data_IF_380568450643
#
_entry.id   IF_380568450643
#
_cell.length_a   1.000
_cell.length_b   1.000
_cell.length_c   1.000
_cell.angle_alpha   90.00
_cell.angle_beta   90.00
_cell.angle_gamma   90.00
#
_symmetry.space_group_name_H-M   'P 1'
#
loop_
_entity.id
_entity.type
_entity.pdbx_description
1 polymer ?
#
# COMPACT_ATOMS: atom_id res chain seq x y z
N UNK A 1 -6.05 11.72 -2.40
CA UNK A 1 -6.33 10.35 -2.42
C UNK A 1 -5.78 9.91 -3.95
N UNK A 2 -4.82 9.68 -4.13
CA UNK A 2 -4.25 9.76 -4.95
C UNK A 2 -4.01 7.67 -5.89
N UNK A 3 -4.85 7.05 -6.97
CA UNK A 3 -5.26 5.97 -7.52
C UNK A 3 -4.08 6.16 -8.83
N UNK A 4 -3.83 4.84 -8.87
CA UNK A 4 -2.66 4.09 -10.13
C UNK A 4 -3.65 3.56 -10.82
N UNK A 5 -3.80 3.75 -12.91
CA UNK A 5 -4.33 2.81 -13.59
C UNK A 5 -3.07 1.81 -14.22
N UNK A 6 -3.55 0.76 -13.77
CA UNK A 6 -2.05 -0.24 -14.91
C UNK A 6 -3.27 -0.63 -16.35
N UNK A 7 -2.09 -0.23 -17.31
CA UNK A 7 -1.90 -0.85 -18.93
C UNK A 7 -1.26 -2.00 -19.11
N UNK A 8 -2.15 -2.57 -19.53
CA UNK A 8 -1.84 -4.09 -20.26
C UNK A 8 -2.02 -4.19 -21.21
N UNK A 9 -1.17 -5.09 -22.06
CA UNK A 9 -1.65 -5.85 -23.18
C UNK A 9 -3.28 -6.11 -23.71
N UNK A 10 -4.02 -6.04 -24.60
CA UNK A 10 -5.50 -6.73 -24.74
C UNK A 10 -5.19 -7.98 -24.12
N UNK A 11 -4.06 -8.81 -24.23
CA UNK A 11 -4.24 -10.47 -23.95
C UNK A 11 -4.20 -10.97 -22.71
N UNK A 12 -3.13 -9.38 -22.26
CA UNK A 12 -3.25 -10.19 -20.37
C UNK A 12 -4.57 -9.60 -19.86
N UNK A 13 -5.47 -8.50 -20.33
CA UNK A 13 -6.94 -8.17 -19.65
C UNK A 13 -7.67 -9.42 -20.00
N UNK A 14 -7.59 -9.92 -21.17
CA UNK A 14 -8.97 -10.89 -21.55
C UNK A 14 -8.88 -12.40 -20.71
N UNK A 15 -7.29 -12.55 -20.34
CA UNK A 15 -7.21 -14.13 -19.53
C UNK A 15 -7.19 -13.93 -18.25
N UNK A 16 -6.92 -11.84 -18.04
CA UNK A 16 -7.35 -11.77 -16.61
C UNK A 16 -8.77 -12.00 -16.23
N UNK A 17 -9.73 -11.50 -17.68
CA UNK A 17 -11.32 -11.65 -17.50
C UNK A 17 -12.00 -12.69 -17.38
N UNK A 18 -11.04 -13.90 -17.59
CA UNK A 18 -11.40 -15.51 -17.78
C UNK A 18 -11.26 -15.70 -16.13
N UNK A 19 -10.20 -15.18 -15.55
CA UNK A 19 -9.96 -15.80 -14.01
C UNK A 19 -10.82 -15.01 -12.92
N UNK A 20 -11.02 -16.70 -11.65
CA UNK A 20 -12.14 -16.50 -11.46
C UNK A 20 -12.22 -15.04 -10.15
N UNK A 21 -13.37 -13.78 -10.01
CA UNK A 21 -12.68 -13.16 -9.03
C UNK A 21 -11.94 -13.60 -7.84
N UNK A 22 -12.25 -14.95 -7.34
CA UNK A 22 -11.07 -15.07 -6.40
C UNK A 22 -10.36 -15.45 -6.53
N UNK A 23 -9.13 -15.27 -8.13
CA UNK A 23 -7.87 -16.03 -8.21
C UNK A 23 -7.60 -14.32 -8.75
N UNK A 24 -8.37 -12.97 -9.30
CA UNK A 24 -7.99 -12.14 -9.32
C UNK A 24 -7.77 -11.43 -8.07
N UNK A 25 -8.58 -11.73 -7.08
CA UNK A 25 -8.36 -10.49 -5.84
C UNK A 25 -6.99 -11.47 -5.18
N UNK A 26 -6.58 -13.34 -5.04
CA UNK A 26 -5.64 -13.30 -4.44
C UNK A 26 -4.45 -12.61 -5.12
N UNK A 27 -4.29 -13.12 -6.22
CA UNK A 27 -2.73 -12.29 -7.31
C UNK A 27 -2.96 -11.07 -7.43
N UNK A 28 -3.62 -10.00 -7.51
CA UNK A 28 -3.59 -8.45 -6.95
C UNK A 28 -3.77 -7.99 -5.83
N UNK A 29 -3.97 -8.88 -4.69
CA UNK A 29 -3.61 -8.50 -3.28
C UNK A 29 -1.98 -8.94 -2.93
N UNK A 30 -1.38 -10.00 -3.65
CA UNK A 30 -0.41 -10.26 -3.40
C UNK A 30 0.84 -9.60 -4.19
N UNK A 31 0.50 -8.88 -5.64
CA UNK A 31 1.16 -8.21 -6.55
C UNK A 31 1.21 -6.63 -5.23
N UNK A 32 0.43 -6.07 -5.54
CA UNK A 32 0.08 -5.09 -3.92
C UNK A 32 1.05 -5.22 -3.05
N UNK A 33 1.07 -6.25 -2.39
CA UNK A 33 2.46 -6.25 -1.62
C UNK A 33 3.72 -6.13 -1.86
N UNK A 34 3.94 -6.50 -2.90
CA UNK A 34 5.36 -6.85 -3.27
C UNK A 34 5.60 -5.38 -4.09
N UNK A 35 4.61 -4.38 -4.40
CA UNK A 35 4.92 -3.40 -5.44
C UNK A 35 4.84 -2.18 -4.86
N UNK A 36 4.19 -2.63 -3.76
CA UNK A 36 4.10 -1.25 -2.27
C UNK A 36 5.48 -1.08 -1.13
N UNK A 37 6.14 -1.96 -1.33
CA UNK A 37 7.63 -2.21 -0.56
C UNK A 37 8.32 -1.20 -0.38
N UNK A 38 9.09 -0.50 -1.66
CA UNK A 38 9.36 0.10 -1.56
C UNK A 38 9.25 1.35 -1.64
N UNK A 39 7.91 2.31 -1.44
CA UNK A 39 6.92 3.13 -1.04
C UNK A 39 6.98 3.30 0.51
N UNK A 40 6.52 2.01 1.32
CA UNK A 40 6.95 1.93 2.55
C UNK A 40 8.35 2.17 3.04
N UNK A 41 9.53 2.03 2.63
CA UNK A 41 10.35 1.98 3.40
C UNK A 41 10.79 3.23 2.35
N UNK A 42 10.55 4.46 1.59
CA UNK A 42 10.73 5.26 1.28
C UNK A 42 10.22 6.39 2.72
N UNK A 43 8.52 6.53 2.64
CA UNK A 43 8.32 6.87 4.03
C UNK A 43 8.53 6.49 4.79
N UNK A 44 9.30 5.35 5.70
CA UNK A 44 10.07 5.31 7.06
C UNK A 44 11.18 5.94 7.07
N UNK A 45 11.74 6.18 6.11
CA UNK A 45 13.22 6.76 6.08
C UNK A 45 12.47 8.36 6.29
N UNK A 46 11.86 9.07 5.69
CA UNK A 46 10.95 9.96 5.91
C UNK A 46 10.43 10.64 6.96
N UNK A 47 9.76 9.84 7.91
CA UNK A 47 9.00 9.51 8.83
C UNK A 47 10.09 9.99 9.80
N UNK A 48 9.48 10.66 11.15
CA UNK A 48 10.21 11.29 12.28
C UNK A 48 9.92 9.84 12.89
N UNK A 49 11.23 9.62 13.82
CA UNK A 49 11.18 8.79 14.83
C UNK A 49 11.59 9.62 16.17
N UNK A 50 10.38 9.55 16.88
CA UNK A 50 10.54 10.13 18.12
C UNK A 50 9.54 8.93 19.21
N UNK A 51 9.93 8.54 20.14
CA UNK A 51 9.22 7.57 20.98
C UNK A 51 8.14 8.90 21.85
N UNK A 52 8.33 10.06 22.01
CA UNK A 52 7.40 11.07 22.28
C UNK A 52 6.28 10.88 21.95
N UNK A 53 6.07 10.87 20.18
CA UNK A 53 5.53 11.27 19.29
C UNK A 53 4.62 9.60 19.20
N UNK A 54 5.44 8.35 19.85
CA UNK A 54 4.61 7.33 19.76
C UNK A 54 4.87 6.37 18.27
N UNK A 55 6.66 6.99 17.96
CA UNK A 55 6.90 5.78 16.96
C UNK A 55 6.22 5.65 15.53
N UNK A 56 6.17 6.80 14.93
CA UNK A 56 5.37 7.01 13.88
C UNK A 56 6.33 5.91 12.42
N UNK A 57 7.42 6.18 12.45
CA UNK A 57 8.11 5.03 11.44
C UNK A 57 7.82 3.98 11.65
N UNK A 58 8.07 3.35 12.89
CA UNK A 58 7.32 1.73 13.52
C UNK A 58 5.78 1.31 12.74
N UNK A 59 4.87 2.53 12.93
CA UNK A 59 3.50 2.63 13.17
C UNK A 59 2.95 2.08 11.51
N UNK A 60 4.26 2.78 10.17
CA UNK A 60 3.93 2.52 9.09
C UNK A 60 4.04 1.27 8.56
N UNK A 61 2.83 0.86 7.16
CA UNK A 61 2.95 -0.42 6.78
C UNK A 61 1.73 -0.02 5.84
N UNK A 62 1.01 -1.12 5.19
CA UNK A 62 0.24 -1.25 4.08
C UNK A 62 -1.07 -2.11 4.62
N UNK A 63 -2.28 -1.72 4.02
CA UNK A 63 -3.48 -2.77 3.87
C UNK A 63 -3.86 -2.64 2.28
N UNK A 64 -4.79 -3.66 2.10
CA UNK A 64 -4.69 -3.94 0.73
C UNK A 64 -6.74 -4.33 1.30
N UNK A 65 -7.41 -3.30 -0.05
CA UNK A 65 -8.78 -3.72 0.45
C UNK A 65 -9.44 -4.60 -1.31
N UNK A 66 -10.07 -5.08 -1.49
CA UNK A 66 -10.84 -5.61 -2.58
C UNK A 66 -12.16 -5.64 -2.07
N UNK A 67 -12.75 -4.77 -3.30
CA UNK A 67 -14.27 -4.22 -3.33
C UNK A 67 -14.90 -5.42 -4.20
N UNK A 68 -16.06 -5.21 -4.27
CA UNK A 68 -17.03 -6.10 -5.01
C UNK A 68 -17.30 -6.34 -6.32
N UNK A 69 -17.08 -4.95 -6.38
CA UNK A 69 -17.00 -4.57 -8.34
C UNK A 69 -15.13 -4.80 -9.24
N UNK A 70 -15.05 -5.85 -8.49
CA UNK A 70 -13.25 -6.50 -8.76
C UNK A 70 -12.23 -5.79 -8.41
N UNK A 71 -12.03 -4.21 -8.12
CA UNK A 71 -11.42 -3.08 -7.84
C UNK A 71 -10.32 -3.36 -6.32
N UNK A 72 -9.09 -3.31 -6.76
CA UNK A 72 -8.37 -4.02 -5.79
C UNK A 72 -7.42 -2.70 -5.41
N UNK A 73 -7.87 -2.15 -4.03
CA UNK A 73 -6.87 -0.73 -3.51
C UNK A 73 -5.57 -1.23 -2.75
N UNK A 74 -4.08 -0.28 -2.70
CA UNK A 74 -3.66 -0.21 -1.80
C UNK A 74 -3.53 0.55 -0.91
N UNK A 75 -3.62 0.99 0.18
CA UNK A 75 -2.95 2.00 1.04
C UNK A 75 -1.62 1.57 1.60
N UNK A 76 -1.16 2.67 1.67
CA UNK A 76 0.07 2.84 2.75
C UNK A 76 0.03 4.27 3.56
N UNK A 77 0.59 3.62 4.85
CA UNK A 77 0.39 4.68 6.01
C UNK A 77 -0.07 4.05 7.42
N UNK A 78 -0.12 4.79 8.67
CA UNK A 78 0.02 3.91 9.36
C UNK A 78 -1.07 3.09 9.97
N UNK A 79 -0.27 1.73 10.56
CA UNK A 79 -1.01 0.86 10.63
C UNK A 79 -2.40 0.92 11.74
N UNK A 80 -3.73 0.41 11.85
CA UNK A 80 -4.97 0.88 12.79
C UNK A 80 -4.89 -0.52 13.72
N UNK A 81 -5.06 0.28 14.92
CA UNK A 81 -4.33 -0.21 16.81
C UNK A 81 -3.00 -0.33 17.00
N UNK A 82 -1.92 0.47 15.72
CA UNK A 82 -0.70 0.57 16.35
C UNK A 82 -0.76 1.73 17.42
N UNK A 83 -0.59 1.15 18.39
CA UNK A 83 -0.64 2.23 20.12
C UNK A 83 0.78 1.72 20.30
N UNK A 84 1.53 3.40 21.38
CA UNK A 84 2.75 3.44 21.81
C UNK A 84 2.23 3.58 22.99
N UNK A 85 3.35 3.77 24.07
CA UNK A 85 3.10 4.22 25.61
C UNK A 85 4.59 5.30 25.24
N UNK A 86 4.25 6.73 25.40
CA UNK A 86 5.26 7.65 25.66
C UNK A 86 5.73 7.43 26.77
N UNK A 87 6.70 8.09 26.89
CA UNK A 87 8.01 8.64 28.15
C UNK A 87 7.08 9.31 29.34
N UNK A 88 6.18 9.72 28.92
CA UNK A 88 5.11 10.43 30.05
C UNK A 88 3.69 9.35 30.35
N UNK A 89 3.74 8.54 29.95
CA UNK A 89 2.74 7.43 30.04
C UNK A 89 1.36 7.24 29.45
N UNK A 90 1.61 8.09 27.82
CA UNK A 90 0.18 8.29 27.13
C UNK A 90 -0.05 7.33 26.32
N UNK A 91 -1.20 7.10 26.23
CA UNK A 91 -1.30 5.87 25.17
C UNK A 91 -1.08 6.92 23.29
N UNK A 92 0.24 6.95 22.49
CA UNK A 92 -0.14 7.38 21.59
C UNK A 92 -0.73 6.23 20.06
N UNK A 93 -1.47 6.53 19.68
CA UNK A 93 -2.45 5.94 18.37
C UNK A 93 -1.62 6.55 17.35
N UNK A 94 -1.00 5.87 16.12
CA UNK A 94 -0.25 6.82 15.00
C UNK A 94 -1.41 7.07 14.07
N UNK A 95 -2.56 6.98 13.61
CA UNK A 95 -3.63 7.00 12.79
C UNK A 95 -4.32 8.08 13.10
N UNK A 96 -4.05 8.66 14.56
CA UNK A 96 -4.44 10.01 15.20
C UNK A 96 -3.48 11.33 14.55
N UNK A 97 -2.55 10.69 14.89
CA UNK A 97 -1.62 12.44 14.89
C UNK A 97 -0.69 12.13 13.37
N UNK A 98 -0.81 11.10 12.25
CA UNK A 98 0.19 11.17 11.19
C UNK A 98 -0.24 12.67 10.27
N UNK A 99 -1.56 12.83 10.20
CA UNK A 99 -2.00 13.36 9.19
C UNK A 99 -1.47 15.10 9.98
N UNK A 100 -1.32 15.12 10.70
CA UNK A 100 -0.71 16.79 11.36
C UNK A 100 0.45 16.66 11.53
N UNK A 101 1.14 15.82 11.23
CA UNK A 101 2.76 15.43 10.89
C UNK A 101 2.93 16.19 9.47
N UNK A 102 2.31 14.81 8.66
CA UNK A 102 2.26 15.17 6.89
C UNK A 102 1.83 16.22 6.46
N UNK A 103 1.06 17.02 7.30
CA UNK A 103 0.81 18.46 6.94
C UNK A 103 1.31 20.10 8.07
N UNK A 104 1.63 19.88 8.89
CA UNK A 104 1.21 20.66 9.84
C UNK A 104 0.26 20.92 10.79
N UNK A 105 0.41 21.42 11.30
CA UNK A 105 -1.43 21.98 11.94
C UNK A 105 -0.98 23.33 13.00
N UNK A 106 -2.23 23.89 13.24
CA UNK A 106 -2.20 24.98 14.11
C UNK A 106 -2.16 24.45 15.64
N UNK A 107 -1.31 25.58 16.18
CA UNK A 107 -1.31 24.97 17.81
C UNK A 107 -2.60 25.75 18.70
N UNK A 108 -3.22 25.01 19.69
CA UNK A 108 -4.08 25.69 20.22
C UNK A 108 -3.70 26.81 21.70
N UNK A 109 -4.22 27.48 21.67
CA UNK A 109 -3.07 28.93 21.92
C UNK A 109 -2.72 30.17 20.95
N UNK A 110 -2.30 29.75 19.81
CA UNK A 110 -1.41 30.42 18.48
C UNK A 110 -0.25 29.80 18.30
N UNK A 111 -0.07 29.92 16.79
CA UNK A 111 1.35 29.90 16.60
C UNK A 111 0.85 28.26 15.66
N UNK A 112 1.93 27.71 14.33
CA UNK A 112 2.33 26.59 14.09
C UNK A 112 3.12 25.29 14.00
N UNK A 113 2.71 24.42 13.96
CA UNK A 113 3.78 23.47 13.41
C UNK A 113 3.71 23.05 12.35
N UNK A 114 4.88 23.24 12.32
CA UNK A 114 5.36 22.77 10.82
C UNK A 114 5.54 21.54 10.12
N UNK A 115 4.92 21.32 8.81
CA UNK A 115 4.99 20.07 8.55
C UNK A 115 5.93 19.27 7.94
N UNK A 116 6.28 18.14 8.48
CA UNK A 116 7.01 16.70 8.03
C UNK A 116 6.52 15.87 7.51
N UNK A 117 6.23 16.42 6.24
CA UNK A 117 6.08 15.26 4.74
C UNK A 117 6.78 13.89 5.15
N UNK A 118 6.16 12.56 5.15
CA UNK A 118 6.71 11.39 4.67
C UNK A 118 5.79 10.18 3.57
N UNK A 119 4.68 10.51 3.32
CA UNK A 119 4.06 10.22 2.58
C UNK A 119 4.29 10.46 0.78
N UNK A 120 3.44 11.98 0.83
CA UNK A 120 3.68 12.60 -0.62
C UNK A 120 4.71 12.45 -1.05
N UNK A 121 6.46 12.64 -0.47
CA UNK A 121 7.57 12.51 -0.81
C UNK A 121 7.63 11.18 -1.43
N UNK A 122 7.71 10.11 -0.14
CA UNK A 122 7.98 8.60 -0.58
C UNK A 122 6.79 8.30 -1.98
N UNK A 123 5.37 9.04 -1.97
CA UNK A 123 4.24 8.92 -3.10
C UNK A 123 5.47 9.22 -4.69
N UNK A 124 5.87 10.35 -4.07
CA UNK A 124 6.12 10.93 -5.78
C UNK A 124 7.66 10.87 -5.90
N UNK A 125 8.60 9.74 -5.17
CA UNK A 125 9.99 9.41 -5.47
C UNK A 125 9.10 7.82 -5.87
N UNK A 126 8.39 7.49 -5.60
CA UNK A 126 8.18 5.94 -5.49
C UNK A 126 7.39 5.19 -6.77
N UNK A 127 6.44 6.51 -7.42
CA UNK A 127 5.05 5.98 -7.46
C UNK A 127 5.30 5.03 -9.15
N UNK A 128 5.84 5.61 -9.88
CA UNK A 128 6.87 5.02 -11.09
C UNK A 128 7.79 3.41 -11.04
N UNK A 129 7.90 3.72 -10.00
CA UNK A 129 8.84 1.77 -9.59
C UNK A 129 7.46 1.21 -9.15
N UNK A 130 6.84 1.49 -8.37
CA UNK A 130 5.37 0.75 -8.00
C UNK A 130 4.83 0.38 -8.75
N UNK A 131 4.35 1.20 -10.05
CA UNK A 131 3.41 0.65 -11.33
C UNK A 131 4.54 -0.31 -11.93
N UNK A 132 5.57 -0.34 -12.07
CA UNK A 132 7.03 -1.36 -12.86
C UNK A 132 6.36 -2.43 -11.92
N UNK A 133 7.00 -2.57 -10.92
CA UNK A 133 6.89 -3.70 -9.65
C UNK A 133 5.43 -4.90 -10.23
N UNK A 134 4.22 -3.71 -10.25
CA UNK A 134 3.40 -4.42 -10.34
C UNK A 134 2.40 -5.28 -11.18
N UNK A 135 3.04 -4.54 -12.74
CA UNK A 135 2.65 -4.88 -13.83
C UNK A 135 3.98 -6.31 -13.46
N UNK A 136 4.92 -6.20 -13.43
CA UNK A 136 6.21 -7.32 -13.44
C UNK A 136 5.11 -8.87 -12.81
N UNK A 137 5.01 -7.95 -11.47
CA UNK A 137 4.96 -8.84 -10.58
C UNK A 137 3.54 -9.86 -11.37
N UNK A 138 2.26 -8.63 -11.40
CA UNK A 138 1.06 -9.60 -11.92
C UNK A 138 1.52 -10.18 -13.53
N UNK A 139 1.97 -10.06 -14.27
CA UNK A 139 2.28 -10.66 -15.12
C UNK A 139 2.77 -12.12 -15.24
N UNK A 140 3.94 -12.08 -14.03
CA UNK A 140 4.38 -13.27 -13.96
C UNK A 140 3.51 -14.53 -13.30
N UNK A 141 2.53 -13.82 -12.03
CA UNK A 141 1.10 -14.53 -11.64
C UNK A 141 0.28 -15.06 -12.61
N UNK A 142 0.24 -14.06 -13.54
CA UNK A 142 -0.86 -14.83 -14.67
C UNK A 142 -0.46 -15.69 -15.42
N UNK A 143 0.75 -15.35 -15.94
CA UNK A 143 1.29 -16.89 -16.50
C UNK A 143 1.22 -17.85 -15.85
N UNK A 144 1.75 -17.66 -14.79
CA UNK A 144 1.70 -19.54 -14.10
C UNK A 144 0.34 -19.68 -13.72
N UNK A 145 -0.70 -19.51 -13.25
CA UNK A 145 -2.06 -19.58 -13.62
C UNK A 145 -2.87 -19.56 -14.44
N UNK A 146 -2.24 -18.99 -15.82
CA UNK A 146 -2.82 -19.42 -17.07
C UNK A 146 -2.15 -21.09 -17.48
N UNK A 147 -0.90 -21.42 -16.99
CA UNK A 147 -0.54 -22.87 -17.01
C UNK A 147 -0.90 -23.64 -16.37
N UNK A 148 -0.85 -23.36 -14.61
CA UNK A 148 -1.83 -24.16 -13.86
C UNK A 148 -3.00 -24.45 -14.43
N UNK A 149 -4.23 -23.43 -15.58
CA UNK A 149 -5.15 -23.75 -15.75
C UNK A 149 -5.22 -25.11 -16.87
N UNK A 150 -4.32 -24.48 -17.99
CA UNK A 150 -4.39 -25.91 -18.75
C UNK A 150 -4.08 -26.88 -18.84
N UNK A 151 -2.79 -27.22 -17.64
CA UNK A 151 -2.82 -28.56 -16.99
C UNK A 151 -3.85 -29.18 -16.47
N UNK A 152 -4.58 -28.47 -15.46
CA UNK A 152 -6.02 -29.33 -15.30
C UNK A 152 -6.93 -29.39 -16.15
N UNK A 153 -7.07 -28.92 -17.26
CA UNK A 153 -7.68 -28.59 -18.60
C UNK A 153 -7.99 -30.46 -19.01
N UNK A 154 -5.89 -30.30 -19.22
CA UNK A 154 -5.09 -31.55 -20.09
C UNK A 154 -5.77 -33.04 -18.87
N UNK A 155 -5.57 -32.77 -17.79
CA UNK A 155 -5.90 -33.53 -16.82
C UNK A 155 -7.64 -34.64 -16.73
N UNK A 156 -8.76 -33.20 -16.89
CA UNK A 156 -9.67 -33.73 -17.32
C UNK A 156 -10.33 -34.07 -18.63
N UNK A 157 -10.08 -34.45 -19.64
CA UNK A 157 -9.87 -34.68 -20.94
C UNK A 157 -9.13 -36.35 -20.69
#
# INVERSE_FOLDING_TARGET
MIGIAIIGTADVAETLEKLSNAAKKKLGTDALVEALTPMIDAARAQASDSVDTGNLKASIGFRVKAYKNGKILGYVGPRNGFKVVDRQGRTRIATRYSHLVEFGHAKKGGGTVAAEPFLRPAFAATKQQCAATLGAVLGRKIEIEATRLSRRKRRKK
#
